data_IF_436119874123
#
_entry.id   IF_436119874123
#
_cell.length_a   1.000
_cell.length_b   1.000
_cell.length_c   1.000
_cell.angle_alpha   90.00
_cell.angle_beta   90.00
_cell.angle_gamma   90.00
#
_symmetry.space_group_name_H-M   'P 1'
#
loop_
_entity.id
_entity.type
_entity.pdbx_description
1 polymer ?
#
# COMPACT_ATOMS: atom_id res chain seq x y z
N UNK A 1 2.52 -20.50 -0.74
CA UNK A 1 2.65 -19.31 0.23
C UNK A 1 2.31 -18.37 0.47
N UNK A 2 2.09 -17.75 1.11
CA UNK A 2 1.58 -16.32 0.97
C UNK A 2 2.72 -15.36 0.78
N UNK A 3 2.06 -14.31 0.15
CA UNK A 3 3.16 -13.32 -0.75
C UNK A 3 3.25 -12.50 0.52
N UNK A 4 4.86 -12.18 0.70
CA UNK A 4 4.49 -10.88 1.48
C UNK A 4 3.97 -9.65 1.05
N UNK A 5 3.18 -8.92 1.85
CA UNK A 5 2.89 -7.45 1.62
C UNK A 5 4.30 -6.45 1.68
N UNK A 6 3.98 -5.60 0.43
CA UNK A 6 4.91 -4.72 0.28
C UNK A 6 4.42 -3.52 1.23
N UNK A 7 3.30 -3.22 1.56
CA UNK A 7 2.82 -1.78 1.89
C UNK A 7 1.53 -2.53 2.35
N UNK A 8 1.20 -2.26 4.13
CA UNK A 8 0.38 -2.41 4.64
C UNK A 8 -0.22 -1.63 5.15
N UNK A 9 -1.98 -1.06 5.41
CA UNK A 9 -2.26 -0.23 6.01
C UNK A 9 -3.49 -0.67 6.83
N UNK A 10 -3.18 -0.34 8.40
CA UNK A 10 -4.42 -1.31 8.99
C UNK A 10 -4.64 -0.20 10.54
N UNK A 11 -5.70 -0.26 10.65
CA UNK A 11 -6.41 0.63 11.54
C UNK A 11 -6.53 0.24 13.25
N UNK A 12 -5.41 0.34 13.50
CA UNK A 12 -4.81 0.24 14.77
C UNK A 12 -4.22 1.44 15.63
N UNK A 13 -4.53 1.43 16.78
CA UNK A 13 -4.75 2.51 17.87
C UNK A 13 -5.27 2.22 19.38
N UNK A 14 -4.08 3.09 20.09
CA UNK A 14 -4.54 2.77 20.85
C UNK A 14 -5.87 3.40 21.94
N UNK A 15 -6.09 3.91 21.03
CA UNK A 15 -7.68 4.96 21.48
C UNK A 15 -8.68 4.66 21.23
N UNK A 16 -10.17 4.18 22.40
CA UNK A 16 -11.04 3.44 22.09
C UNK A 16 -11.69 4.22 21.16
N UNK A 17 -11.79 5.68 21.30
CA UNK A 17 -12.65 6.70 20.53
C UNK A 17 -12.27 5.86 18.90
N UNK A 18 -11.27 5.53 18.44
CA UNK A 18 -10.26 6.07 17.44
C UNK A 18 -10.84 4.45 16.96
N UNK A 19 -10.57 3.31 17.61
CA UNK A 19 -11.37 2.14 17.65
C UNK A 19 -12.59 1.93 16.89
N UNK A 20 -13.40 2.46 17.80
CA UNK A 20 -14.79 2.37 17.59
C UNK A 20 -15.41 3.69 16.34
N UNK A 21 -14.71 4.27 16.02
CA UNK A 21 -14.65 5.44 14.98
C UNK A 21 -14.38 4.72 13.51
N UNK A 22 -13.32 3.49 13.61
CA UNK A 22 -13.13 2.85 12.71
C UNK A 22 -13.90 1.80 12.64
N UNK A 23 -14.62 1.04 13.29
CA UNK A 23 -15.18 0.19 13.65
C UNK A 23 -16.78 0.52 13.01
N UNK A 24 -17.17 1.74 12.94
CA UNK A 24 -18.62 2.33 13.04
C UNK A 24 -18.20 2.59 11.19
N UNK A 25 -17.47 2.54 10.98
CA UNK A 25 -16.77 2.92 9.40
C UNK A 25 -16.91 1.49 8.97
N UNK A 26 -16.63 0.35 9.31
CA UNK A 26 -16.10 -1.03 8.42
C UNK A 26 -17.55 -1.52 8.65
N UNK A 27 -18.61 -1.12 8.97
CA UNK A 27 -19.87 -1.53 8.92
C UNK A 27 -20.71 -0.44 7.95
N UNK A 28 -20.04 0.37 7.33
CA UNK A 28 -20.58 1.29 6.07
C UNK A 28 -20.69 0.74 5.00
N UNK A 29 -21.33 0.13 4.03
CA UNK A 29 -21.26 -0.32 2.50
C UNK A 29 -20.13 1.05 1.89
N UNK A 30 -20.32 1.93 2.25
CA UNK A 30 -19.68 3.14 1.63
C UNK A 30 -18.21 3.64 1.69
N UNK A 31 -18.03 2.78 3.03
CA UNK A 31 -16.37 2.43 3.72
C UNK A 31 -15.49 2.10 2.52
N UNK A 32 -16.29 0.38 2.03
CA UNK A 32 -15.28 -0.30 1.24
C UNK A 32 -15.40 0.66 0.05
N UNK A 33 -16.24 1.41 -0.41
CA UNK A 33 -16.15 1.61 -2.05
C UNK A 33 -14.54 2.35 -1.88
N UNK A 34 -14.74 3.37 -0.87
CA UNK A 34 -14.03 4.47 -0.60
C UNK A 34 -12.46 3.41 -0.47
N UNK A 35 -12.64 2.56 0.55
CA UNK A 35 -10.95 2.16 0.58
C UNK A 35 -10.75 1.09 -0.90
N UNK A 36 -11.56 0.53 -1.42
CA UNK A 36 -11.40 0.38 -3.11
C UNK A 36 -10.56 1.47 -3.81
N UNK A 37 -11.58 2.28 -4.08
CA UNK A 37 -11.20 3.62 -4.53
C UNK A 37 -9.42 4.03 -4.12
N UNK A 38 -9.07 3.91 -3.22
CA UNK A 38 -7.77 4.60 -2.80
C UNK A 38 -6.85 3.40 -3.01
N UNK A 39 -7.02 1.99 -2.87
CA UNK A 39 -6.51 0.96 -3.61
C UNK A 39 -6.22 0.99 -4.44
N UNK A 40 -7.12 0.85 -5.69
CA UNK A 40 -6.73 1.49 -6.65
C UNK A 40 -5.95 2.56 -7.42
N UNK A 41 -6.09 3.58 -7.00
CA UNK A 41 -5.23 4.92 -6.53
C UNK A 41 -3.81 4.64 -6.53
N UNK A 42 -3.60 3.91 -5.02
CA UNK A 42 -2.59 3.47 -4.40
C UNK A 42 -1.77 2.48 -5.55
N UNK A 43 -2.71 1.44 -6.30
CA UNK A 43 -1.70 0.79 -7.64
C UNK A 43 -1.08 2.01 -8.93
N UNK A 44 -2.00 2.55 -9.37
CA UNK A 44 -2.02 3.18 -10.27
C UNK A 44 -0.46 4.69 -9.74
N UNK A 45 -0.45 5.16 -8.73
CA UNK A 45 0.67 5.79 -8.09
C UNK A 45 2.08 4.97 -8.01
N UNK A 46 1.92 4.29 -7.48
CA UNK A 46 2.71 2.95 -6.93
C UNK A 46 3.46 3.11 -8.82
N UNK A 47 2.74 2.24 -9.59
CA UNK A 47 3.19 2.01 -11.02
C UNK A 47 3.80 3.06 -11.38
N UNK A 48 3.79 4.29 -11.24
CA UNK A 48 3.76 5.68 -12.19
C UNK A 48 5.27 5.94 -11.07
N UNK A 49 5.73 5.85 -9.91
CA UNK A 49 6.51 6.28 -9.09
C UNK A 49 7.60 5.10 -9.40
N UNK A 50 7.79 3.89 -9.87
CA UNK A 50 8.23 2.70 -9.77
C UNK A 50 9.12 3.32 -10.95
N UNK A 51 10.96 2.86 -10.33
CA UNK A 51 12.09 3.42 -11.62
C UNK A 51 11.46 2.29 -13.08
N UNK A 52 11.56 3.02 -14.28
CA UNK A 52 10.74 1.82 -15.16
C UNK A 52 12.39 1.51 -15.83
N UNK A 53 12.69 0.37 -15.73
CA UNK A 53 14.13 -0.40 -16.21
C UNK A 53 13.26 -1.27 -17.41
N UNK A 54 12.54 -2.25 -16.98
CA UNK A 54 11.45 -3.11 -18.13
C UNK A 54 10.21 -2.80 -18.40
N UNK A 55 9.29 -2.18 -17.53
CA UNK A 55 8.04 -1.35 -17.42
C UNK A 55 7.38 -2.84 -16.70
N UNK A 56 8.55 -3.99 -16.30
CA UNK A 56 7.46 -5.35 -15.89
C UNK A 56 6.94 -4.57 -14.48
N UNK A 57 8.02 -4.15 -13.72
CA UNK A 57 8.16 -4.43 -12.13
C UNK A 57 6.64 -3.00 -12.16
N UNK A 58 6.77 -2.07 -12.83
CA UNK A 58 5.71 -1.21 -12.77
C UNK A 58 4.15 -1.72 -12.64
N UNK A 59 4.20 -2.60 -13.93
CA UNK A 59 2.55 -3.18 -13.97
C UNK A 59 2.65 -4.15 -13.14
N UNK A 60 3.25 -4.31 -12.42
CA UNK A 60 3.07 -6.17 -11.31
C UNK A 60 2.13 -5.22 -9.90
N UNK A 61 1.95 -4.17 -10.13
CA UNK A 61 1.21 -4.00 -8.96
C UNK A 61 -0.03 -4.31 -8.61
N UNK A 62 -0.45 -4.93 -7.56
CA UNK A 62 -2.11 -5.16 -7.26
C UNK A 62 -1.99 -4.91 -5.72
N UNK A 63 -3.38 -4.91 -5.38
CA UNK A 63 -3.82 -4.74 -3.60
C UNK A 63 -4.96 -5.87 -3.62
N UNK A 64 -4.93 -6.11 -2.29
CA UNK A 64 -5.99 -6.34 -1.51
C UNK A 64 -6.42 -5.86 -0.47
N UNK A 65 -8.04 -5.96 -0.18
CA UNK A 65 -9.00 -5.51 0.81
C UNK A 65 -9.17 -6.25 1.56
N UNK A 66 -8.80 -6.65 3.18
CA UNK A 66 -9.22 -7.85 4.05
C UNK A 66 -9.81 -7.10 5.20
N UNK A 67 -11.22 -7.96 5.63
CA UNK A 67 -11.85 -7.15 6.83
C UNK A 67 -11.42 -8.09 8.27
N UNK A 68 -10.99 -7.54 8.66
CA UNK A 68 -10.49 -7.78 10.01
C UNK A 68 -10.97 -7.56 11.34
N UNK A 69 -10.88 -8.15 11.81
CA UNK A 69 -11.67 -7.86 13.66
C UNK A 69 -11.90 -6.56 13.81
N UNK A 70 -11.05 -5.64 13.46
CA UNK A 70 -10.88 -4.14 14.24
C UNK A 70 -11.32 -3.34 12.97
N UNK A 71 -11.28 -3.36 11.95
CA UNK A 71 -11.54 -3.01 10.83
C UNK A 71 -11.15 -3.10 9.64
N UNK A 72 -10.27 -2.66 8.35
CA UNK A 72 -9.83 -3.15 7.24
C UNK A 72 -8.05 -3.12 6.86
N UNK A 73 -7.93 -4.02 6.11
CA UNK A 73 -6.67 -3.97 5.74
C UNK A 73 -6.28 -3.97 4.69
N UNK A 74 -5.73 -2.68 4.18
CA UNK A 74 -4.98 -2.71 2.52
C UNK A 74 -3.90 -2.98 2.46
N UNK A 75 -3.75 -4.23 1.44
CA UNK A 75 -2.09 -4.46 0.93
C UNK A 75 -2.19 -4.65 -0.56
N UNK A 76 -1.07 -3.34 -0.42
CA UNK A 76 -0.38 -3.66 -1.83
C UNK A 76 0.94 -4.14 -1.74
N UNK A 77 0.64 -5.21 -3.02
CA UNK A 77 2.11 -5.85 -3.32
C UNK A 77 2.79 -5.94 -4.69
N UNK A 78 3.47 -6.73 -5.12
CA UNK A 78 3.96 -6.47 -6.53
C UNK A 78 4.32 -7.97 -6.67
N UNK A 79 4.13 -8.59 -7.88
CA UNK A 79 4.58 -9.68 -8.05
C UNK A 79 5.70 -10.09 -8.87
N UNK A 80 6.44 -9.20 -9.79
CA UNK A 80 7.56 -9.03 -9.80
C UNK A 80 8.97 -9.59 -8.69
N UNK A 81 9.50 -10.85 -8.66
CA UNK A 81 10.33 -11.38 -7.33
C UNK A 81 11.68 -11.29 -8.68
N UNK A 82 12.71 -11.53 -7.45
CA UNK A 82 14.22 -12.08 -8.03
C UNK A 82 14.72 -12.99 -6.54
N UNK A 83 14.50 -14.26 -7.05
CA UNK A 83 14.47 -15.14 -5.78
C UNK A 83 13.86 -15.15 -4.85
N UNK A 84 11.97 -15.15 -4.81
CA UNK A 84 11.46 -14.70 -3.85
C UNK A 84 11.01 -13.67 -3.21
N UNK A 85 12.25 -12.58 -3.35
CA UNK A 85 11.97 -10.97 -2.62
C UNK A 85 11.67 -10.38 -4.29
N UNK A 86 10.49 -9.29 -3.67
CA UNK A 86 10.04 -8.40 -4.47
C UNK A 86 11.10 -7.61 -4.78
N UNK A 87 11.35 -7.09 -6.24
CA UNK A 87 12.21 -5.99 -6.88
C UNK A 87 12.18 -4.80 -6.06
N UNK A 88 11.00 -4.49 -5.75
CA UNK A 88 10.76 -3.21 -5.33
C UNK A 88 11.13 -3.15 -4.34
N UNK A 89 11.22 -3.91 -3.31
CA UNK A 89 12.05 -3.63 -2.05
C UNK A 89 13.57 -3.50 -2.15
N UNK A 90 13.82 -4.56 -3.40
CA UNK A 90 15.36 -4.33 -3.75
C UNK A 90 15.75 -2.58 -4.20
N UNK A 91 14.91 -2.06 -4.92
CA UNK A 91 15.06 -0.70 -5.80
C UNK A 91 14.60 0.17 -4.05
N UNK A 92 14.31 0.00 -3.34
CA UNK A 92 14.17 0.73 -1.98
C UNK A 92 15.30 0.93 -1.07
N UNK A 93 15.71 -0.51 -0.82
CA UNK A 93 16.39 -0.50 -0.14
C UNK A 93 18.17 -0.16 -0.42
N UNK A 94 18.24 -0.60 -1.81
CA UNK A 94 19.57 -0.51 -2.46
C UNK A 94 20.34 -2.16 -2.25
N UNK A 95 20.68 -2.86 -3.29
CA UNK A 95 21.61 -3.61 -3.58
C UNK A 95 22.53 -4.05 -4.08
N UNK A 96 23.29 -5.14 -4.05
CA UNK A 96 24.31 -5.48 -4.59
C UNK A 96 23.88 -6.14 -5.98
N UNK A 97 25.48 -5.80 -7.22
CA UNK A 97 25.14 -6.69 -8.45
C UNK A 97 25.34 -7.91 -8.14
N UNK A 98 25.85 -8.83 -9.45
CA UNK A 98 26.48 -9.58 -9.40
C UNK A 98 27.95 -9.52 -9.86
N UNK A 99 28.27 -8.17 -10.62
CA UNK A 99 29.13 -7.35 -10.91
C UNK A 99 30.47 -6.77 -10.08
N UNK A 100 29.74 -7.01 -8.69
CA UNK A 100 30.71 -6.34 -7.40
C UNK A 100 29.98 -4.93 -7.66
N UNK A 101 29.06 -4.15 -8.28
CA UNK A 101 28.54 -3.08 -8.55
C UNK A 101 27.54 -3.13 -7.02
N UNK A 102 26.87 -1.92 -7.13
CA UNK A 102 25.85 -1.25 -5.73
C UNK A 102 24.77 -0.96 -6.48
N UNK A 103 23.62 -0.81 -6.66
CA UNK A 103 22.23 0.35 -6.73
C UNK A 103 22.06 0.77 -5.46
N UNK A 104 22.18 2.40 -5.40
CA UNK A 104 22.10 3.07 -4.51
C UNK A 104 20.28 3.00 -4.05
N UNK A 105 19.67 3.22 -2.89
CA UNK A 105 18.21 2.91 -2.28
C UNK A 105 17.75 4.06 -2.75
N UNK A 106 16.28 3.49 -3.35
CA UNK A 106 15.54 5.18 -3.75
C UNK A 106 14.45 4.81 -2.87
N UNK A 107 14.00 4.96 -2.30
CA UNK A 107 12.42 4.94 -1.41
C UNK A 107 11.38 6.19 -2.32
N UNK A 108 11.05 5.58 -3.09
CA UNK A 108 9.89 5.68 -4.09
C UNK A 108 8.36 5.25 -3.59
N UNK A 109 8.55 4.61 -2.41
CA UNK A 109 7.20 3.71 -2.19
C UNK A 109 6.82 4.49 -0.85
N UNK A 110 7.32 4.93 0.25
CA UNK A 110 7.19 5.67 0.90
C UNK A 110 6.58 7.09 0.80
N UNK A 111 6.80 7.77 0.03
CA UNK A 111 6.10 9.19 0.04
C UNK A 111 5.06 8.83 -0.62
N UNK A 112 5.31 8.15 -1.81
CA UNK A 112 3.84 7.64 -2.35
C UNK A 112 2.40 7.49 -1.56
N UNK A 113 2.88 6.67 -0.74
CA UNK A 113 2.38 5.50 -0.21
C UNK A 113 1.66 6.59 0.90
N UNK A 114 2.64 7.32 1.51
CA UNK A 114 1.93 8.51 2.67
C UNK A 114 0.71 9.54 1.63
N UNK A 115 1.32 10.00 0.90
CA UNK A 115 -0.20 10.65 -0.09
C UNK A 115 -1.21 10.29 -0.10
N UNK A 116 -1.31 9.10 -0.43
CA UNK A 116 -2.30 8.21 -0.94
C UNK A 116 -3.23 7.88 0.96
N UNK A 117 -2.43 7.77 1.48
CA UNK A 117 -3.04 7.08 3.05
C UNK A 117 -3.82 8.76 3.47
N UNK A 118 -2.99 9.61 3.40
CA UNK A 118 -3.35 11.31 3.14
C UNK A 118 -4.73 11.22 2.90
N UNK A 119 -4.93 11.38 1.76
CA UNK A 119 -5.96 11.70 1.08
C UNK A 119 -7.06 10.56 0.88
N UNK A 120 -6.66 9.37 1.54
CA UNK A 120 -7.80 8.48 1.84
C UNK A 120 -8.40 8.66 3.38
N UNK A 121 -7.33 9.36 4.11
CA UNK A 121 -7.78 9.53 5.91
C UNK A 121 -8.39 10.89 5.88
N UNK A 122 -8.49 11.39 5.08
CA UNK A 122 -9.14 13.02 4.42
C UNK A 122 -10.98 12.71 4.22
N UNK A 123 -10.87 11.95 3.03
CA UNK A 123 -11.60 11.85 2.27
C UNK A 123 -13.09 10.61 3.72
N UNK A 124 -12.00 9.90 4.51
CA UNK A 124 -13.30 8.99 5.51
C UNK A 124 -13.82 9.97 5.99
N UNK A 125 -12.63 11.26 6.47
CA UNK A 125 -13.23 12.05 7.52
C UNK A 125 -14.46 13.01 6.92
N UNK A 126 -14.32 13.14 5.57
CA UNK A 126 -15.26 14.01 4.93
C UNK A 126 -16.94 13.37 5.46
N UNK A 127 -16.31 12.04 5.49
CA UNK A 127 -17.74 10.75 5.39
C UNK A 127 -18.60 10.43 6.34
N UNK A 128 -17.58 10.90 7.62
CA UNK A 128 -17.99 10.31 9.34
C UNK A 128 -18.60 12.12 9.36
N UNK A 129 -18.18 12.83 9.14
CA UNK A 129 -19.33 14.37 8.75
C UNK A 129 -20.42 14.63 8.59
N UNK A 130 -20.88 13.79 7.59
CA UNK A 130 -22.15 14.08 7.06
C UNK A 130 -23.32 13.48 8.09
#
# INVERSE_FOLDING_TARGET
>A
MAKKSVISMTSTGYWKATKDFFRRLANQNDTYTILQKYAEIGVERLSQATPIDTGKTAESWYYTIDKTKDGWKINWRNSSEVDGIPVVILIRYGHGTRNGGYVAPNDFIGPTAKKVMDALCKELWEEVKK
#
